data_IF_046013131237
#
_entry.id   IF_046013131237
#
_cell.length_a   1.000
_cell.length_b   1.000
_cell.length_c   1.000
_cell.angle_alpha   90.00
_cell.angle_beta   90.00
_cell.angle_gamma   90.00
#
_symmetry.space_group_name_H-M   'P 1'
#
loop_
_entity.id
_entity.type
_entity.pdbx_description
1 polymer ?
#
# COMPACT_ATOMS: atom_id res chain seq x y z
N UNK A 1 8.82 0.04 7.31
CA UNK A 1 8.61 -1.38 6.80
C UNK A 1 7.08 -1.34 5.97
N UNK A 2 6.42 -1.61 6.87
CA UNK A 2 4.88 -1.88 6.24
C UNK A 2 4.59 -0.48 5.41
N UNK A 3 4.94 0.58 5.97
CA UNK A 3 4.58 2.04 5.19
C UNK A 3 5.61 1.76 3.79
N UNK A 4 6.72 1.17 4.06
CA UNK A 4 7.90 1.28 3.11
C UNK A 4 7.37 0.33 1.65
N UNK A 5 6.49 -0.43 1.85
CA UNK A 5 5.84 -1.33 1.01
C UNK A 5 5.01 -0.93 0.25
N UNK A 6 4.03 -0.36 1.36
CA UNK A 6 2.80 0.24 0.64
C UNK A 6 3.21 1.34 -0.76
N UNK A 7 4.46 1.95 -0.40
CA UNK A 7 4.63 3.22 -0.89
C UNK A 7 5.13 3.36 -2.07
N UNK A 8 5.24 2.32 -3.06
CA UNK A 8 5.85 1.85 -4.10
C UNK A 8 5.02 0.67 -4.66
N UNK A 9 5.41 0.72 -5.89
CA UNK A 9 4.85 -0.37 -6.85
C UNK A 9 5.37 -1.13 -7.46
N UNK A 10 7.18 -0.71 -7.06
CA UNK A 10 8.57 -1.86 -7.90
C UNK A 10 8.45 -3.69 -7.49
N UNK A 11 8.10 -3.54 -6.09
CA UNK A 11 7.52 -4.92 -5.81
C UNK A 11 6.75 -5.64 -6.32
N UNK A 12 5.31 -5.42 -6.76
CA UNK A 12 4.05 -5.58 -7.52
C UNK A 12 4.58 -7.09 -8.11
N UNK A 13 5.19 -6.91 -9.52
CA UNK A 13 5.61 -8.16 -10.59
C UNK A 13 6.09 -9.13 -9.86
N UNK A 14 6.97 -8.94 -8.67
CA UNK A 14 7.71 -10.11 -7.98
C UNK A 14 6.91 -10.93 -7.15
N UNK A 15 6.36 -9.73 -6.04
CA UNK A 15 5.17 -10.29 -4.68
C UNK A 15 4.09 -10.68 -4.96
N UNK A 16 3.12 -9.87 -5.65
CA UNK A 16 1.50 -10.10 -5.90
C UNK A 16 1.30 -10.16 -7.43
N UNK A 17 0.87 -11.77 -8.09
CA UNK A 17 0.81 -11.90 -9.26
C UNK A 17 -0.39 -11.74 -9.58
N UNK A 18 -1.21 -11.67 -8.63
CA UNK A 18 -2.72 -11.56 -8.75
C UNK A 18 -2.75 -9.75 -9.53
N UNK A 19 -2.26 -8.85 -8.06
CA UNK A 19 -2.48 -7.73 -8.14
C UNK A 19 -1.68 -7.28 -9.43
N UNK A 20 -0.74 -7.97 -9.96
CA UNK A 20 -0.31 -6.88 -11.24
C UNK A 20 -0.69 -7.37 -12.69
N UNK A 21 -2.12 -8.14 -12.47
CA UNK A 21 -2.81 -8.12 -14.04
C UNK A 21 -3.72 -7.25 -13.71
N UNK A 22 -4.32 -6.44 -12.53
CA UNK A 22 -4.88 -5.57 -12.68
C UNK A 22 -4.82 -4.03 -12.49
N UNK A 23 -3.19 -4.14 -12.21
CA UNK A 23 -2.66 -2.48 -12.38
C UNK A 23 -1.81 -2.76 -14.01
N UNK A 24 -1.86 -1.67 -14.15
CA UNK A 24 -0.82 -0.63 -15.56
C UNK A 24 0.45 -0.55 -14.76
N UNK A 25 1.50 -1.31 -14.37
CA UNK A 25 2.56 -1.27 -14.02
C UNK A 25 3.52 0.07 -14.67
N UNK A 26 3.52 0.40 -16.11
CA UNK A 26 3.95 1.17 -16.93
C UNK A 26 3.10 2.37 -16.80
N UNK A 27 1.91 2.62 -16.16
CA UNK A 27 1.10 4.01 -15.92
C UNK A 27 1.20 3.73 -14.47
N UNK A 28 2.01 3.66 -13.77
CA UNK A 28 1.82 3.94 -12.31
C UNK A 28 2.94 4.97 -12.50
N UNK A 29 2.43 6.31 -11.11
CA UNK A 29 2.52 7.10 -11.43
C UNK A 29 2.35 7.61 -9.89
N UNK A 30 3.46 8.36 -9.47
CA UNK A 30 3.15 8.66 -7.74
C UNK A 30 3.41 10.42 -7.71
N UNK A 31 2.84 10.72 -7.02
CA UNK A 31 2.69 12.60 -7.26
C UNK A 31 3.23 12.66 -5.33
N UNK A 32 3.91 13.83 -4.49
CA UNK A 32 3.99 13.66 -3.67
C UNK A 32 3.49 15.33 -3.42
N UNK A 33 2.75 15.26 -2.07
CA UNK A 33 2.20 16.45 -1.17
C UNK A 33 3.00 16.68 0.12
N UNK A 34 2.65 17.92 0.08
CA UNK A 34 3.37 18.20 1.70
C UNK A 34 3.11 17.48 3.06
N UNK A 35 2.27 16.62 3.41
CA UNK A 35 2.05 15.69 4.18
C UNK A 35 0.97 13.90 3.64
N UNK A 36 1.54 14.37 2.62
CA UNK A 36 0.05 13.23 2.05
C UNK A 36 1.25 12.65 0.58
N UNK A 37 1.37 11.26 0.37
CA UNK A 37 1.81 11.08 -1.36
C UNK A 37 0.16 10.56 -1.77
N UNK A 38 0.31 10.21 -3.22
CA UNK A 38 -0.83 9.75 -4.49
C UNK A 38 0.02 8.94 -5.23
N UNK A 39 -0.61 7.54 -5.32
CA UNK A 39 -0.21 6.60 -6.37
C UNK A 39 -1.52 6.44 -7.27
N UNK A 40 -1.55 6.30 -8.50
CA UNK A 40 -2.61 6.28 -9.49
C UNK A 40 -2.03 5.05 -10.08
N UNK A 41 -2.77 4.10 -10.60
CA UNK A 41 -2.92 3.46 -11.50
C UNK A 41 -4.76 2.99 -12.62
N UNK A 42 -4.41 3.32 -13.69
CA UNK A 42 -5.66 2.56 -14.70
C UNK A 42 -5.50 1.09 -14.30
N UNK A 43 -7.05 0.55 -13.79
CA UNK A 43 -7.50 -1.01 -13.47
C UNK A 43 -8.10 -0.72 -15.24
N UNK A 44 -7.06 -2.99 -15.19
CA UNK A 44 -7.45 -3.25 -16.05
C UNK A 44 -7.12 -4.88 -16.16
N UNK A 45 -7.49 -5.39 -17.22
CA UNK A 45 -7.24 -6.97 -17.79
C UNK A 45 -8.64 -7.80 -17.51
N UNK A 46 -8.25 -9.23 -17.95
CA UNK A 46 -9.55 -9.67 -18.03
C UNK A 46 -10.41 -10.06 -16.52
N UNK A 47 -9.56 -10.12 -15.56
CA UNK A 47 -9.68 -10.91 -14.18
C UNK A 47 -10.45 -9.16 -13.32
N UNK A 48 -10.25 -8.13 -13.83
CA UNK A 48 -10.86 -6.99 -13.13
C UNK A 48 -12.69 -7.08 -12.54
N UNK A 49 -12.66 -7.23 -11.30
CA UNK A 49 -13.90 -7.62 -10.73
C UNK A 49 -14.56 -6.03 -10.36
N UNK A 50 -13.79 -5.47 -9.95
CA UNK A 50 -14.40 -3.53 -9.72
C UNK A 50 -14.97 -2.94 -10.59
N UNK A 51 -14.45 -3.40 -11.77
CA UNK A 51 -15.20 -2.67 -13.17
C UNK A 51 -14.10 -1.32 -13.78
N UNK A 52 -14.90 -0.75 -14.49
CA UNK A 52 -13.62 0.25 -15.38
C UNK A 52 -13.74 1.15 -14.93
N UNK A 53 -12.55 1.42 -14.59
CA UNK A 53 -11.83 2.80 -13.59
C UNK A 53 -10.48 2.65 -13.36
N UNK A 54 -10.33 3.49 -12.27
CA UNK A 54 -8.81 3.67 -12.01
C UNK A 54 -8.88 3.38 -10.18
N UNK A 55 -7.82 3.26 -9.58
CA UNK A 55 -6.64 2.60 -8.56
C UNK A 55 -6.25 3.94 -8.21
N UNK A 56 -6.62 4.52 -6.99
CA UNK A 56 -6.49 5.77 -6.04
C UNK A 56 -5.55 5.19 -4.74
N UNK A 57 -4.48 5.06 -4.86
CA UNK A 57 -4.15 5.15 -3.36
C UNK A 57 -3.30 6.49 -2.72
N UNK A 58 -3.83 6.59 -1.43
CA UNK A 58 -2.91 7.82 -0.51
C UNK A 58 -2.52 7.08 0.74
N UNK A 59 -1.11 7.73 0.58
CA UNK A 59 -0.82 7.53 2.00
C UNK A 59 -0.75 8.79 2.52
N UNK A 60 -1.63 9.08 3.94
CA UNK A 60 -1.40 10.50 4.67
C UNK A 60 -0.61 10.05 6.14
N UNK A 61 0.31 11.00 6.15
CA UNK A 61 0.95 10.75 7.05
C UNK A 61 0.55 10.79 8.41
N UNK A 62 0.58 10.37 9.74
CA UNK A 62 1.69 9.01 9.77
C UNK A 62 1.92 7.72 9.74
N UNK A 63 0.03 7.21 9.13
CA UNK A 63 0.21 6.40 9.37
C UNK A 63 -1.13 5.86 8.57
N UNK A 64 -1.88 6.52 7.98
CA UNK A 64 -3.07 6.18 7.12
C UNK A 64 -3.08 5.96 5.66
N UNK A 65 -3.62 5.00 5.41
CA UNK A 65 -3.72 4.87 3.86
C UNK A 65 -5.07 4.49 3.98
N UNK A 66 -5.19 5.17 2.33
CA UNK A 66 -6.27 4.94 1.51
C UNK A 66 -6.22 4.36 0.11
N UNK A 67 -7.41 3.07 -0.31
CA UNK A 67 -7.30 2.42 -1.89
C UNK A 67 -8.10 2.59 -2.36
N UNK A 68 -8.28 3.33 -3.33
CA UNK A 68 -10.26 3.51 -3.49
C UNK A 68 -10.25 2.85 -5.04
N UNK A 69 -10.68 2.71 -5.21
CA UNK A 69 -11.43 1.89 -6.13
C UNK A 69 -12.93 1.64 -7.17
N UNK A 70 -12.86 1.54 -7.97
CA UNK A 70 -14.97 1.74 -8.26
C UNK A 70 -15.43 0.77 -7.05
N UNK A 71 -16.24 1.83 -6.66
CA UNK A 71 -17.57 1.58 -5.61
C UNK A 71 -17.03 0.81 -4.26
N UNK A 72 -15.52 1.12 -4.39
CA UNK A 72 -15.48 0.44 -3.11
C UNK A 72 -13.76 1.59 -2.19
N UNK A 73 -13.77 1.57 -1.17
CA UNK A 73 -12.58 2.84 -0.04
C UNK A 73 -12.49 1.61 0.95
N UNK A 74 -10.92 1.14 0.93
CA UNK A 74 -10.50 0.26 2.09
C UNK A 74 -9.61 1.52 3.08
N UNK A 75 -9.30 1.48 3.89
CA UNK A 75 -8.39 2.03 5.04
C UNK A 75 -7.44 1.38 5.75
N UNK A 76 -6.66 1.99 5.54
CA UNK A 76 -5.39 0.99 6.23
C UNK A 76 -4.73 2.09 7.25
N UNK A 77 -4.72 1.30 8.36
CA UNK A 77 -4.63 2.09 9.65
C UNK A 77 -3.33 1.42 10.40
N UNK A 78 -2.15 1.53 10.40
CA UNK A 78 -0.92 0.98 10.99
C UNK A 78 -0.73 1.39 12.64
N UNK A 79 -1.24 0.66 13.30
CA UNK A 79 -1.15 0.85 15.18
C UNK A 79 0.31 0.77 15.16
N UNK A 80 1.76 0.95 15.92
CA UNK A 80 2.80 0.31 16.18
C UNK A 80 2.69 -0.32 17.72
N UNK A 81 2.72 -1.56 17.63
CA UNK A 81 2.96 -2.11 18.70
C UNK A 81 4.73 -2.57 19.57
N UNK A 82 5.28 -1.80 18.82
CA UNK A 82 6.57 -2.11 19.30
C UNK A 82 7.68 -1.20 18.05
N UNK A 83 9.11 -1.35 18.41
CA UNK A 83 10.04 -1.00 17.14
C UNK A 83 9.99 -2.44 16.38
N UNK A 84 9.50 -3.59 16.07
CA UNK A 84 9.80 -4.45 15.20
C UNK A 84 8.11 -5.01 15.24
N UNK A 85 6.80 -4.87 15.40
CA UNK A 85 5.73 -5.10 15.41
C UNK A 85 4.57 -3.81 15.36
N UNK A 86 3.63 -4.08 14.41
CA UNK A 86 2.89 -3.04 13.99
C UNK A 86 1.49 -4.02 14.07
N UNK A 87 0.36 -3.42 14.04
CA UNK A 87 -0.97 -4.29 13.87
C UNK A 87 -1.64 -3.07 12.93
N UNK A 88 -1.82 -4.52 11.70
CA UNK A 88 -2.95 -2.90 10.50
C UNK A 88 -4.02 -3.17 10.50
N UNK A 89 -4.95 -2.49 11.01
CA UNK A 89 -6.34 -2.20 10.66
C UNK A 89 -6.92 -2.02 9.74
N UNK A 90 -7.83 -2.77 9.02
CA UNK A 90 -8.25 -2.61 7.52
C UNK A 90 -9.82 -2.48 7.63
N UNK A 91 -10.42 -1.27 7.26
CA UNK A 91 -11.70 -1.25 6.89
C UNK A 91 -12.18 -0.69 5.68
N UNK A 92 -13.50 -1.48 5.31
CA UNK A 92 -13.56 -1.65 3.76
C UNK A 92 -15.03 -0.91 4.15
N UNK A 93 -15.18 0.00 3.36
CA UNK A 93 -16.54 0.80 2.60
C UNK A 93 -16.66 0.64 1.33
N UNK A 94 -17.61 0.30 0.80
CA UNK A 94 -18.51 -0.13 -0.15
C UNK A 94 -19.69 0.74 -0.68
N UNK A 95 -20.27 1.22 -1.80
CA UNK A 95 -21.58 2.03 -2.13
C UNK A 95 -22.77 0.74 -2.28
N UNK A 96 -23.72 1.20 -1.57
CA UNK A 96 -24.97 0.16 -2.10
C UNK A 96 -24.52 -1.27 -1.62
N UNK A 97 -24.19 -1.36 -0.24
CA UNK A 97 -23.75 -2.66 0.38
C UNK A 97 -25.02 -3.83 0.40
N UNK A 98 -26.32 -3.24 0.54
CA UNK A 98 -27.31 -4.51 0.43
C UNK A 98 -27.58 -4.92 -0.82
N UNK A 99 -27.35 -4.26 -1.40
CA UNK A 99 -27.31 -4.72 -3.43
C UNK A 99 -26.88 -5.76 -3.60
N UNK A 100 -27.69 -7.30 -4.82
CA UNK A 100 -26.70 -8.39 -4.56
C UNK A 100 -25.55 -8.22 -5.68
N UNK A 101 -25.25 -7.72 -6.48
CA UNK A 101 -23.96 -7.68 -7.44
C UNK A 101 -22.77 -6.63 -6.54
N UNK A 102 -23.32 -6.28 -5.35
CA UNK A 102 -21.91 -5.34 -4.75
C UNK A 102 -21.72 -6.30 -3.58
N UNK A 103 -22.88 -7.46 -2.60
CA UNK A 103 -22.65 -8.53 -2.38
C UNK A 103 -21.37 -9.32 -2.85
N UNK A 104 -21.56 -9.41 -4.20
CA UNK A 104 -20.62 -10.60 -4.23
C UNK A 104 -19.50 -9.80 -4.67
N UNK A 105 -18.98 -8.65 -4.82
CA UNK A 105 -18.53 -7.96 -5.19
C UNK A 105 -17.22 -7.89 -3.70
N UNK A 106 -18.45 -7.63 -2.52
CA UNK A 106 -17.62 -7.64 -1.36
C UNK A 106 -16.74 -9.03 -1.05
N UNK A 107 -17.23 -10.14 -1.35
CA UNK A 107 -17.21 -11.27 -1.43
C UNK A 107 -15.48 -11.67 -1.96
N UNK A 108 -15.54 -11.29 -3.19
CA UNK A 108 -14.70 -11.45 -4.52
C UNK A 108 -13.19 -10.32 -3.94
N UNK A 109 -13.73 -9.30 -3.24
CA UNK A 109 -12.80 -8.50 -3.06
C UNK A 109 -11.86 -8.55 -1.57
N UNK A 110 -12.84 -9.10 -0.48
CA UNK A 110 -11.86 -9.96 0.78
C UNK A 110 -11.48 -10.71 0.40
N UNK A 111 -11.89 -11.93 -0.24
CA UNK A 111 -11.08 -13.16 -0.71
C UNK A 111 -9.39 -12.38 -1.54
N UNK A 112 -9.86 -11.71 -2.67
CA UNK A 112 -8.46 -11.29 -2.93
C UNK A 112 -7.48 -10.51 -2.11
N UNK A 113 -8.08 -9.40 -1.24
CA UNK A 113 -7.61 -8.33 -0.22
C UNK A 113 -6.72 -9.37 0.72
N UNK A 114 -7.51 -10.76 0.84
CA UNK A 114 -6.84 -11.65 2.11
C UNK A 114 -5.44 -11.97 1.57
N UNK A 115 -5.49 -12.33 0.34
CA UNK A 115 -4.33 -13.34 -0.56
C UNK A 115 -3.24 -11.95 -0.63
N UNK A 116 -3.77 -11.18 -1.02
CA UNK A 116 -2.52 -9.36 -1.50
C UNK A 116 -1.68 -9.05 0.26
N UNK A 117 -2.96 -9.40 1.08
CA UNK A 117 -2.24 -9.18 2.39
C UNK A 117 -1.69 -10.27 3.25
N UNK A 118 -1.58 -10.98 3.21
CA UNK A 118 -0.90 -12.32 3.07
C UNK A 118 0.53 -12.54 2.59
N UNK A 119 0.92 -11.95 1.40
CA UNK A 119 1.72 -11.47 0.35
C UNK A 119 2.91 -10.78 1.08
N UNK A 120 2.16 -9.21 1.34
CA UNK A 120 2.62 -8.17 2.02
C UNK A 120 2.59 -8.43 3.76
N UNK A 121 2.31 -9.14 4.13
CA UNK A 121 2.91 -9.54 5.45
C UNK A 121 4.28 -10.69 5.00
N UNK A 122 4.22 -11.14 4.65
CA UNK A 122 5.47 -12.43 4.59
C UNK A 122 6.74 -11.91 3.72
N UNK A 123 6.11 -10.68 3.00
CA UNK A 123 7.64 -9.82 2.19
C UNK A 123 8.36 -8.79 3.76
N UNK A 124 7.56 -8.05 4.50
CA UNK A 124 7.78 -7.72 5.45
C UNK A 124 8.11 -7.95 6.45
N UNK A 125 7.97 -9.38 6.91
CA UNK A 125 8.39 -10.02 8.33
C UNK A 125 10.13 -10.18 7.62
N UNK A 126 10.14 -10.57 5.71
CA UNK A 126 11.39 -11.18 5.92
C UNK A 126 12.07 -10.03 5.62
N UNK A 127 11.96 -8.92 5.21
CA UNK A 127 12.84 -7.49 5.65
C UNK A 127 13.07 -7.30 6.57
N UNK A 128 12.11 -6.93 7.99
CA UNK A 128 12.55 -7.26 9.10
C UNK A 128 13.71 -7.83 9.33
N UNK A 129 13.04 -9.15 9.85
CA UNK A 129 14.57 -10.14 9.57
C UNK A 129 15.92 -10.21 9.39
N UNK A 130 15.98 -9.41 7.87
CA UNK A 130 17.41 -9.14 6.98
C UNK A 130 17.37 -7.99 7.86
N UNK A 131 17.07 -6.55 8.21
CA UNK A 131 17.49 -5.47 8.79
C UNK A 131 18.29 -5.90 10.02
N UNK A 132 17.55 -6.59 10.93
CA UNK A 132 17.96 -7.20 12.33
C UNK A 132 19.07 -8.20 12.10
N UNK A 133 19.83 -8.31 11.00
CA UNK A 133 20.72 -9.40 11.01
C UNK A 133 22.05 -8.77 11.36
N UNK A 134 22.54 -7.70 11.10
CA UNK A 134 23.66 -7.05 11.60
C UNK A 134 24.50 -6.85 10.36
N UNK A 135 24.16 -7.79 9.24
CA UNK A 135 24.98 -7.68 7.97
C UNK A 135 24.28 -6.25 6.98
N UNK A 136 23.40 -6.21 7.18
CA UNK A 136 22.75 -5.00 6.63
C UNK A 136 22.89 -3.61 7.47
N UNK A 137 22.81 -2.09 6.07
CA UNK A 137 23.47 -1.31 6.57
C UNK A 137 22.45 -0.40 6.03
N UNK A 138 22.27 -0.04 4.99
CA UNK A 138 21.22 0.95 4.20
C UNK A 138 20.92 0.29 2.87
N UNK A 139 19.47 0.39 2.49
CA UNK A 139 19.10 0.21 1.38
C UNK A 139 19.22 1.64 0.07
N UNK A 140 19.28 1.38 -1.34
CA UNK A 140 19.18 2.38 -1.92
C UNK A 140 17.82 2.73 -2.76
N UNK A 141 17.29 3.50 -2.73
CA UNK A 141 16.00 3.34 -3.35
C UNK A 141 16.32 3.96 -4.91
N UNK A 142 15.08 3.02 -5.72
CA UNK A 142 15.07 3.44 -6.65
C UNK A 142 14.48 4.45 -7.34
N UNK A 143 15.25 5.73 -7.71
CA UNK A 143 14.43 6.99 -7.76
C UNK A 143 13.30 7.12 -8.87
N UNK A 144 13.19 6.37 -9.35
CA UNK A 144 12.21 5.75 -10.85
C UNK A 144 10.94 5.43 -10.21
N UNK A 145 10.98 4.98 -8.83
CA UNK A 145 9.68 3.88 -8.42
C UNK A 145 9.17 3.80 -6.84
N UNK A 146 10.23 4.22 -6.07
CA UNK A 146 10.52 4.48 -4.71
C UNK A 146 10.22 6.31 -4.08
N UNK A 147 9.74 7.06 -4.93
CA UNK A 147 9.81 8.33 -4.57
C UNK A 147 8.57 8.31 -3.50
N UNK A 148 7.50 7.35 -3.34
CA UNK A 148 7.12 7.33 -2.15
C UNK A 148 7.40 7.25 -0.84
N UNK A 149 8.56 6.22 -1.07
CA UNK A 149 8.76 5.67 0.28
C UNK A 149 10.25 6.55 0.70
N UNK A 150 10.52 7.43 -0.46
CA UNK A 150 11.98 8.56 0.18
C UNK A 150 11.13 9.74 0.50
N UNK A 151 9.82 10.07 0.05
CA UNK A 151 9.06 11.44 0.62
C UNK A 151 8.52 10.50 2.55
N UNK A 152 8.22 9.70 2.35
CA UNK A 152 7.61 9.34 3.92
C UNK A 152 8.72 9.09 4.89
N UNK A 153 10.08 8.80 4.41
CA UNK A 153 11.42 8.99 5.22
C UNK A 153 11.71 10.15 5.81
N UNK A 154 11.50 11.47 4.99
CA UNK A 154 12.20 12.32 4.89
C UNK A 154 11.20 12.81 5.83
N UNK A 155 9.62 12.68 5.67
CA UNK A 155 8.62 13.64 6.86
C UNK A 155 8.97 13.05 8.35
N UNK A 156 9.58 11.31 8.03
CA UNK A 156 9.95 10.83 9.79
C UNK A 156 10.73 11.43 9.89
N UNK A 157 12.12 12.14 9.32
CA UNK A 157 13.21 12.77 9.78
C UNK A 157 13.20 14.24 10.11
N UNK A 158 11.83 14.92 9.29
CA UNK A 158 11.77 16.11 9.93
C UNK A 158 10.92 15.90 10.86
N UNK A 159 10.05 15.33 11.33
CA UNK A 159 9.48 15.21 12.23
C UNK A 159 10.49 14.79 13.94
N UNK A 160 11.35 14.20 13.61
CA UNK A 160 12.50 14.14 13.94
C UNK A 160 12.95 14.91 14.88
N UNK A 161 13.65 15.78 13.72
CA UNK A 161 14.21 17.02 13.89
C UNK A 161 13.65 17.83 14.82
N UNK A 162 12.41 18.03 14.62
CA UNK A 162 11.42 19.04 15.26
C UNK A 162 11.67 18.50 16.60
N UNK A 163 11.60 17.12 17.27
CA UNK A 163 11.15 16.70 18.24
C UNK A 163 12.16 17.06 19.43
N UNK A 164 13.61 16.55 18.38
CA UNK A 164 15.22 16.68 19.16
C UNK A 164 15.54 18.21 18.87
N UNK A 165 14.92 19.33 18.64
CA UNK A 165 15.46 20.44 19.07
C UNK A 165 15.01 21.36 20.03
#
# INVERSE_FOLDING_TARGET
VYMDNYLEGYHLPYVHPGLSKLLDYREYDTSLFDWYSYQFSPLGGDSNFYGEGQAHYYCVFPNLMLNILPNRCQLNLIVPRGDSQCEVIFDYYYANPDEPNTQKLIADDLQFSDEIQNEDIEICERVQKGLMSGAYTKGILCTKREQGVWHFQELIRQAYRWYLA
#
